data_IF_828969740187
#
_entry.id   IF_828969740187
#
_cell.length_a   1.000
_cell.length_b   1.000
_cell.length_c   1.000
_cell.angle_alpha   90.00
_cell.angle_beta   90.00
_cell.angle_gamma   90.00
#
_symmetry.space_group_name_H-M   'P 1'
#
loop_
_entity.id
_entity.type
_entity.pdbx_description
1 polymer ?
#
# COMPACT_ATOMS: atom_id res chain seq x y z
N UNK A 1 0.10 11.39 8.19
CA UNK A 1 0.40 10.49 9.27
C UNK A 1 1.89 10.96 9.87
N UNK A 2 2.23 10.76 11.45
CA UNK A 2 3.76 11.01 11.83
C UNK A 2 4.42 9.55 12.25
N UNK A 3 5.38 9.44 11.73
CA UNK A 3 6.60 8.78 12.53
C UNK A 3 7.74 9.28 13.28
N UNK A 4 7.91 9.23 14.56
CA UNK A 4 9.68 8.95 15.51
C UNK A 4 10.68 8.63 14.51
N UNK A 5 11.09 9.28 13.70
CA UNK A 5 12.31 8.49 12.88
C UNK A 5 13.16 9.45 12.48
N UNK A 6 14.36 9.24 12.29
CA UNK A 6 15.47 9.74 11.23
C UNK A 6 15.31 10.69 9.94
N UNK A 7 14.98 11.68 9.35
CA UNK A 7 15.11 12.08 8.00
C UNK A 7 15.90 11.45 6.83
N UNK A 8 15.63 10.73 6.08
CA UNK A 8 16.61 10.19 4.93
C UNK A 8 15.84 10.25 3.51
N UNK A 9 16.78 9.69 2.78
CA UNK A 9 15.71 9.70 1.15
C UNK A 9 14.91 8.51 1.26
N UNK A 10 14.90 7.75 2.28
CA UNK A 10 13.78 6.50 2.38
C UNK A 10 12.60 6.63 3.79
N UNK A 11 12.94 7.84 4.82
CA UNK A 11 12.25 7.78 5.80
C UNK A 11 12.23 9.45 5.93
N UNK A 12 10.92 9.94 5.95
CA UNK A 12 9.90 11.44 6.59
C UNK A 12 9.76 11.14 8.24
N UNK A 13 9.59 11.82 9.01
CA UNK A 13 9.02 12.06 9.88
C UNK A 13 7.32 12.59 9.74
N UNK A 14 6.97 12.80 8.40
CA UNK A 14 5.31 13.09 8.65
C UNK A 14 5.58 12.42 6.67
N UNK A 15 4.69 11.62 6.70
CA UNK A 15 4.16 11.16 5.05
C UNK A 15 2.86 11.06 4.77
N UNK A 16 2.13 10.69 4.12
CA UNK A 16 0.51 10.45 3.63
C UNK A 16 0.45 8.83 3.79
N UNK A 17 -0.73 8.76 4.23
CA UNK A 17 -1.25 7.10 4.15
C UNK A 17 -2.35 7.21 3.84
N UNK A 18 -2.88 6.45 2.70
CA UNK A 18 -4.64 5.86 2.32
C UNK A 18 -5.28 5.03 3.38
N UNK A 19 -5.71 4.64 4.02
CA UNK A 19 -6.22 3.35 4.32
C UNK A 19 -7.67 3.33 4.27
N UNK A 20 -8.27 2.01 4.26
CA UNK A 20 -9.29 1.13 3.21
C UNK A 20 -10.15 0.16 4.82
N UNK A 21 -11.19 0.63 5.16
CA UNK A 21 -11.94 -0.45 6.09
C UNK A 21 -13.33 -0.59 5.49
N UNK A 22 -13.91 -2.24 4.97
CA UNK A 22 -15.08 -2.39 4.64
C UNK A 22 -15.43 -3.63 5.76
N UNK A 23 -16.94 -3.54 6.31
CA UNK A 23 -17.40 -4.04 7.40
C UNK A 23 -18.91 -4.10 6.49
N UNK A 24 -19.10 -5.30 6.96
CA UNK A 24 -20.23 -6.09 5.95
C UNK A 24 -20.68 -7.97 6.84
N UNK A 25 -21.77 -7.87 6.35
CA UNK A 25 -22.20 -9.63 7.36
C UNK A 25 -21.77 -10.50 6.16
N UNK A 26 -20.52 -11.38 6.32
CA UNK A 26 -20.24 -12.23 5.24
C UNK A 26 -18.82 -11.74 4.50
N UNK A 27 -18.30 -10.73 5.29
CA UNK A 27 -16.92 -10.53 4.30
C UNK A 27 -16.29 -11.41 4.50
N UNK A 28 -15.29 -12.00 3.24
CA UNK A 28 -14.08 -12.96 3.52
C UNK A 28 -12.60 -12.51 2.76
N UNK A 29 -11.72 -13.08 3.25
CA UNK A 29 -10.21 -12.96 2.31
C UNK A 29 -10.65 -12.56 1.03
N UNK A 30 -11.53 -13.70 0.66
CA UNK A 30 -11.63 -13.09 -0.93
C UNK A 30 -12.02 -12.19 -1.46
N UNK A 31 -12.96 -11.41 -0.74
CA UNK A 31 -13.50 -9.88 -0.93
C UNK A 31 -11.94 -9.32 -1.29
N UNK A 32 -11.75 -8.93 0.25
CA UNK A 32 -10.14 -8.07 0.52
C UNK A 32 -9.21 -8.67 -1.15
N UNK A 33 -8.70 -10.05 -0.96
CA UNK A 33 -8.06 -10.32 -2.84
C UNK A 33 -8.06 -9.40 -3.84
N UNK A 34 -9.90 -9.68 -3.89
CA UNK A 34 -10.62 -9.05 -5.28
C UNK A 34 -10.48 -7.69 -5.57
N UNK A 35 -10.78 -6.83 -4.44
CA UNK A 35 -10.64 -5.48 -3.94
C UNK A 35 -9.28 -4.74 -4.47
N UNK A 36 -8.19 -5.59 -3.98
CA UNK A 36 -6.95 -4.96 -4.09
C UNK A 36 -6.27 -5.39 -5.55
N UNK A 37 -6.76 -6.49 -5.71
CA UNK A 37 -6.24 -7.17 -7.31
C UNK A 37 -6.92 -5.70 -8.21
N UNK A 38 -8.15 -5.65 -8.10
CA UNK A 38 -8.76 -4.46 -8.87
C UNK A 38 -8.15 -2.97 -8.67
N UNK A 39 -7.68 -2.45 -7.75
CA UNK A 39 -7.56 -1.42 -7.57
C UNK A 39 -6.17 -1.76 -7.66
N UNK A 40 -5.08 -2.57 -8.07
CA UNK A 40 -3.59 -2.77 -8.48
C UNK A 40 -3.71 -2.35 -9.82
N UNK A 41 -5.05 -3.27 -10.94
CA UNK A 41 -5.31 -3.01 -12.38
C UNK A 41 -5.01 -1.97 -13.05
N UNK A 42 -6.60 -1.43 -11.82
CA UNK A 42 -6.62 0.73 -12.00
C UNK A 42 -5.37 1.48 -11.87
N UNK A 43 -4.51 0.81 -11.10
CA UNK A 43 -3.58 2.09 -11.03
C UNK A 43 -2.59 1.90 -11.56
N UNK A 44 -1.73 0.26 -11.82
CA UNK A 44 -0.36 0.06 -12.71
C UNK A 44 -0.98 -0.22 -13.63
N UNK A 45 -2.14 -0.79 -14.09
CA UNK A 45 -2.49 -1.23 -15.56
C UNK A 45 -2.98 -2.77 -15.31
N UNK A 46 -3.82 -2.82 -16.67
CA UNK A 46 -4.87 -3.77 -16.39
C UNK A 46 -4.29 -5.51 -16.34
N UNK A 47 -2.84 -5.83 -16.68
CA UNK A 47 -2.22 -7.20 -16.31
C UNK A 47 -1.15 -7.42 -15.76
N UNK A 48 -1.87 -6.18 -14.42
CA UNK A 48 -0.95 -6.14 -13.11
C UNK A 48 -1.50 -7.34 -12.39
N UNK A 49 -0.24 -8.06 -11.54
CA UNK A 49 -0.58 -9.29 -10.44
C UNK A 49 0.03 -9.25 -9.42
N UNK A 50 -0.87 -9.69 -8.47
CA UNK A 50 -0.69 -9.43 -6.86
C UNK A 50 -0.37 -10.72 -6.45
N UNK A 51 0.56 -10.87 -5.08
CA UNK A 51 1.06 -11.35 -4.20
C UNK A 51 0.76 -11.15 -3.02
N UNK A 52 -0.42 -11.77 -2.42
CA UNK A 52 -0.30 -11.74 -0.99
C UNK A 52 0.90 -12.91 -0.17
N UNK A 53 1.35 -11.98 0.66
CA UNK A 53 2.41 -12.73 1.37
C UNK A 53 2.17 -12.51 2.96
N UNK A 54 1.54 -13.86 3.76
CA UNK A 54 1.55 -13.93 5.08
C UNK A 54 2.79 -12.86 5.51
N UNK A 55 1.80 -11.87 6.80
CA UNK A 55 2.46 -11.04 7.77
C UNK A 55 1.50 -10.96 9.28
N UNK A 56 2.00 -9.76 10.06
CA UNK A 56 1.48 -10.13 10.93
C UNK A 56 1.33 -8.46 11.77
N UNK A 57 -0.33 -8.01 11.63
CA UNK A 57 -0.52 -6.75 12.54
C UNK A 57 -1.55 -6.62 13.15
N UNK A 58 -1.22 -5.83 14.36
CA UNK A 58 -2.19 -6.45 15.52
C UNK A 58 -3.61 -6.29 15.90
N UNK A 59 -4.03 -5.37 14.34
CA UNK A 59 -5.22 -4.88 14.53
C UNK A 59 -6.58 -5.67 13.13
N UNK A 60 -5.96 -6.94 12.66
CA UNK A 60 -5.98 -7.54 11.64
C UNK A 60 -5.31 -8.78 11.49
N UNK A 61 -6.27 -10.52 11.15
CA UNK A 61 -6.53 -11.94 11.60
C UNK A 61 -7.02 -12.31 10.46
N UNK A 62 -6.73 -12.81 9.61
CA UNK A 62 -5.26 -13.06 9.13
C UNK A 62 -4.86 -11.77 8.38
N UNK A 63 -3.82 -11.71 8.19
CA UNK A 63 -2.62 -10.86 8.10
C UNK A 63 -2.10 -10.80 6.47
N UNK A 64 -1.94 -9.83 5.55
CA UNK A 64 -1.32 -9.98 4.68
C UNK A 64 -0.40 -9.04 4.52
N UNK A 65 1.01 -8.92 3.96
CA UNK A 65 1.87 -7.88 2.95
C UNK A 65 0.98 -8.19 1.07
N UNK A 66 1.15 -7.08 0.71
CA UNK A 66 0.95 -7.44 -0.91
C UNK A 66 1.86 -7.04 -1.78
N UNK A 67 2.64 -7.41 -2.69
CA UNK A 67 3.20 -7.40 -4.04
C UNK A 67 2.80 -7.25 -4.74
N UNK A 68 3.34 -5.89 -5.85
CA UNK A 68 3.10 -6.41 -7.44
C UNK A 68 4.00 -6.72 -8.27
N UNK A 69 3.49 -7.27 -9.05
CA UNK A 69 4.65 -7.68 -10.00
C UNK A 69 4.74 -6.29 -11.18
N UNK A 70 6.08 -5.90 -10.87
CA UNK A 70 6.50 -5.25 -11.59
C UNK A 70 7.51 -5.76 -13.09
N UNK A 71 8.07 -6.63 -13.01
CA UNK A 71 8.94 -7.37 -13.91
C UNK A 71 10.51 -7.26 -13.70
N UNK A 72 11.25 -7.32 -14.37
CA UNK A 72 12.73 -7.34 -14.45
C UNK A 72 13.29 -7.25 -16.15
N UNK A 73 12.41 -6.75 -16.41
CA UNK A 73 13.04 -6.07 -18.14
C UNK A 73 14.06 -5.17 -18.46
N UNK A 74 14.25 -4.06 -17.45
CA UNK A 74 15.34 -2.94 -17.69
C UNK A 74 16.20 -3.11 -16.28
N UNK A 75 17.15 -3.04 -16.12
CA UNK A 75 18.71 -2.58 -15.36
C UNK A 75 17.53 -2.30 -14.00
N UNK A 76 17.13 -0.94 -14.41
CA UNK A 76 16.45 -0.34 -13.56
C UNK A 76 15.21 -0.79 -12.60
N UNK A 77 14.67 -1.93 -13.55
CA UNK A 77 13.42 -3.12 -12.77
C UNK A 77 14.24 -4.01 -11.58
N UNK A 78 15.12 -4.34 -12.22
CA UNK A 78 15.97 -5.31 -11.47
C UNK A 78 16.43 -4.70 -10.39
N UNK A 79 17.11 -3.61 -10.13
CA UNK A 79 17.35 -2.31 -9.05
C UNK A 79 16.53 -2.23 -8.46
N UNK A 80 15.07 -1.77 -8.61
CA UNK A 80 13.88 -1.37 -7.49
C UNK A 80 13.40 -2.81 -7.28
N UNK A 81 13.54 -3.81 -8.19
CA UNK A 81 12.70 -4.88 -7.35
C UNK A 81 13.94 -5.87 -6.84
N UNK A 82 14.76 -5.49 -6.54
CA UNK A 82 16.13 -6.29 -6.14
C UNK A 82 15.93 -7.77 -6.89
N UNK A 83 16.20 -7.66 -7.86
CA UNK A 83 15.93 -8.90 -8.81
C UNK A 83 14.86 -9.79 -8.95
N UNK A 84 13.80 -9.68 -7.77
CA UNK A 84 12.23 -10.61 -7.73
C UNK A 84 11.89 -10.42 -8.29
N UNK A 85 11.30 -8.81 -9.33
CA UNK A 85 9.95 -8.74 -9.59
C UNK A 85 9.20 -8.08 -9.12
N UNK A 86 9.36 -8.01 -7.76
CA UNK A 86 7.83 -8.29 -7.01
C UNK A 86 8.30 -6.54 -6.40
N UNK A 87 7.35 -6.02 -6.26
CA UNK A 87 7.58 -4.48 -5.21
C UNK A 87 6.39 -4.94 -3.98
N UNK A 88 6.53 -4.57 -2.79
CA UNK A 88 5.72 -4.22 -1.84
C UNK A 88 4.99 -2.88 -1.63
N UNK A 89 3.76 -3.09 -1.87
CA UNK A 89 3.30 -1.34 -2.14
C UNK A 89 2.09 -1.37 -0.82
N UNK A 90 1.51 -2.26 0.11
CA UNK A 90 0.61 -2.31 0.60
C UNK A 90 0.50 -3.44 2.05
N UNK A 91 -0.30 -3.21 2.97
CA UNK A 91 -0.36 -4.00 4.40
C UNK A 91 -1.76 -4.23 4.38
N UNK A 92 -2.56 -5.49 4.31
CA UNK A 92 -3.87 -5.67 4.76
C UNK A 92 -4.41 -7.05 5.35
N UNK A 93 -5.51 -7.19 5.87
CA UNK A 93 -6.03 -8.54 6.95
C UNK A 93 -7.04 -8.31 6.82
N UNK A 94 -8.13 -9.02 7.17
CA UNK A 94 -9.49 -8.82 7.79
C UNK A 94 -9.14 -8.60 9.35
N UNK A 95 -10.23 -7.85 9.43
CA UNK A 95 -9.95 -7.05 10.91
C UNK A 95 -10.42 -8.19 12.10
N UNK A 96 -9.60 -7.54 13.24
CA UNK A 96 -9.11 -8.49 13.98
C UNK A 96 -10.90 -8.41 15.20
N UNK A 97 -11.73 -9.24 15.77
CA UNK A 97 -12.39 -9.40 16.42
C UNK A 97 -12.62 -8.27 17.39
N UNK A 98 -11.21 -8.54 18.09
CA UNK A 98 -11.28 -7.41 19.24
C UNK A 98 -11.69 -5.92 18.83
N UNK A 99 -10.85 -5.99 17.36
CA UNK A 99 -11.06 -4.36 17.13
C UNK A 99 -12.74 -4.31 16.93
N UNK A 100 -13.47 -4.79 16.08
CA UNK A 100 -14.91 -4.68 15.95
C UNK A 100 -15.71 -4.66 17.60
N UNK A 101 -15.74 -5.62 18.24
CA UNK A 101 -16.27 -5.81 19.73
C UNK A 101 -15.94 -4.27 20.31
N UNK A 102 -14.30 -4.12 20.78
CA UNK A 102 -14.11 -2.43 20.83
C UNK A 102 -14.82 -1.53 20.49
N UNK A 103 -15.02 -1.15 19.31
CA UNK A 103 -15.72 -0.59 18.01
C UNK A 103 -17.51 -0.76 18.24
N UNK A 104 -18.23 -1.64 18.64
CA UNK A 104 -19.12 -2.00 19.66
C UNK A 104 -19.47 -2.69 18.33
N UNK A 105 -19.01 -3.30 17.09
CA UNK A 105 -19.94 -3.86 16.19
C UNK A 105 -19.85 -5.94 17.17
N UNK A 106 -20.75 -6.63 16.80
CA UNK A 106 -21.08 -7.95 16.68
C UNK A 106 -20.16 -8.23 15.69
N UNK A 107 -19.08 -9.04 16.39
CA UNK A 107 -17.89 -10.11 15.41
C UNK A 107 -18.40 -10.95 15.33
N UNK A 108 -19.65 -11.92 15.78
CA UNK A 108 -20.10 -12.85 15.32
C UNK A 108 -20.93 -12.86 14.11
N UNK A 109 -21.35 -11.68 14.09
CA UNK A 109 -22.54 -11.15 13.07
C UNK A 109 -21.96 -10.38 11.44
N UNK A 110 -21.10 -9.35 12.19
CA UNK A 110 -20.33 -8.71 10.78
C UNK A 110 -18.35 -9.44 10.65
N UNK A 111 -17.83 -9.06 9.95
CA UNK A 111 -16.56 -9.32 9.56
C UNK A 111 -16.54 -8.32 8.37
N UNK A 112 -14.71 -8.12 8.20
CA UNK A 112 -14.43 -7.00 7.55
C UNK A 112 -12.72 -7.01 7.19
N UNK A 113 -12.59 -6.17 6.56
CA UNK A 113 -10.98 -6.12 5.91
C UNK A 113 -10.87 -4.77 6.18
N UNK A 114 -9.53 -4.32 6.70
CA UNK A 114 -8.55 -3.00 6.06
C UNK A 114 -7.47 -3.43 5.51
N UNK A 115 -7.01 -2.08 4.79
CA UNK A 115 -5.75 -2.20 4.04
C UNK A 115 -4.89 -0.91 4.20
N UNK A 116 -3.79 -0.88 4.38
CA UNK A 116 -2.83 0.56 4.57
C UNK A 116 -2.31 0.79 3.26
N UNK A 117 -2.16 2.04 2.43
CA UNK A 117 -0.59 2.12 1.98
C UNK A 117 -0.04 3.85 1.74
N UNK A 118 1.17 3.43 1.74
CA UNK A 118 2.01 5.22 1.84
C UNK A 118 1.71 5.87 0.49
N UNK A 119 1.37 6.54 0.65
CA UNK A 119 1.35 7.72 -0.88
C UNK A 119 2.81 7.83 -1.95
N UNK A 120 3.99 8.20 -1.01
CA UNK A 120 4.88 8.48 -1.02
C UNK A 120 5.41 7.67 -2.17
N UNK A 121 5.34 6.06 -1.40
CA UNK A 121 6.11 5.36 -1.58
C UNK A 121 5.19 4.76 -2.80
N UNK A 122 4.02 5.06 -3.40
CA UNK A 122 3.52 4.19 -4.47
C UNK A 122 3.95 5.18 -5.49
N UNK A 123 3.83 7.03 -4.93
CA UNK A 123 4.58 7.53 -6.04
C UNK A 123 6.25 7.97 -6.53
N UNK A 124 6.95 7.02 -5.96
CA UNK A 124 8.46 7.17 -5.68
C UNK A 124 8.99 5.87 -6.54
N UNK A 125 7.94 4.93 -6.42
CA UNK A 125 8.58 3.36 -7.31
C UNK A 125 7.81 3.94 -8.88
N UNK A 126 6.21 4.46 -9.15
CA UNK A 126 5.43 5.18 -10.23
C UNK A 126 6.75 5.70 -11.23
N UNK A 127 6.83 7.13 -10.91
CA UNK A 127 7.74 8.14 -11.32
C UNK A 127 9.20 8.00 -10.98
N UNK A 128 10.05 6.78 -10.27
CA UNK A 128 11.14 6.59 -10.35
C UNK A 128 11.99 7.67 -9.36
N UNK A 129 11.12 8.49 -8.58
CA UNK A 129 11.93 9.44 -7.61
C UNK A 129 12.54 8.88 -6.22
N UNK A 130 14.20 8.67 -6.64
CA UNK A 130 14.96 8.47 -5.93
C UNK A 130 15.41 8.78 -4.10
N UNK A 131 14.29 10.04 -3.76
CA UNK A 131 14.31 10.58 -2.84
C UNK A 131 12.78 11.17 -1.96
N UNK A 132 12.48 10.61 -1.05
CA UNK A 132 11.22 11.18 -0.42
C UNK A 132 11.43 12.40 0.07
N UNK A 133 12.31 13.25 0.34
CA UNK A 133 12.13 14.51 0.62
C UNK A 133 11.99 15.53 0.02
N UNK A 134 12.02 15.41 -1.32
CA UNK A 134 11.55 15.84 -2.97
C UNK A 134 10.30 16.36 -2.10
N UNK A 135 9.39 15.53 -1.93
CA UNK A 135 7.99 15.56 -1.69
C UNK A 135 7.53 16.60 -1.10
N UNK A 136 8.50 17.29 0.14
CA UNK A 136 8.22 18.05 1.45
C UNK A 136 9.35 19.45 1.22
N UNK A 137 10.37 19.49 0.38
CA UNK A 137 11.06 20.73 0.07
C UNK A 137 10.57 21.89 -1.47
N UNK A 138 9.57 21.46 -1.29
CA UNK A 138 8.96 22.45 -2.73
C UNK A 138 9.78 23.05 -3.53
N UNK A 139 10.92 22.21 -4.30
CA UNK A 139 11.44 22.56 -5.22
C UNK A 139 10.65 22.79 -6.66
N UNK A 140 10.90 24.01 -6.92
CA UNK A 140 9.57 24.74 -8.64
C UNK A 140 10.27 23.38 -9.64
N UNK A 141 11.43 22.99 -9.90
CA UNK A 141 11.88 22.10 -10.84
C UNK A 141 11.37 20.37 -10.08
N UNK A 142 11.28 20.13 -8.77
CA UNK A 142 10.32 18.65 -8.99
C UNK A 142 8.93 19.06 -9.48
N UNK A 143 8.39 20.05 -9.20
CA UNK A 143 6.98 20.02 -8.83
C UNK A 143 6.59 20.19 -10.33
N UNK A 144 7.41 21.17 -11.52
CA UNK A 144 7.25 21.75 -12.77
C UNK A 144 7.08 20.55 -13.47
N UNK A 145 7.87 18.90 -13.14
CA UNK A 145 7.70 17.94 -13.93
C UNK A 145 6.39 17.05 -13.89
N UNK A 146 5.58 17.61 -12.71
CA UNK A 146 3.89 16.50 -12.80
C UNK A 146 2.21 17.68 -13.69
N UNK A 147 3.38 18.80 -14.17
CA UNK A 147 2.34 19.85 -14.46
C UNK A 147 1.49 19.32 -15.97
N UNK A 148 1.61 18.16 -16.12
CA UNK A 148 1.11 18.06 -17.53
C UNK A 148 0.08 16.57 -17.75
N UNK A 149 -0.32 16.07 -16.70
CA UNK A 149 -1.02 14.85 -16.75
C UNK A 149 -2.76 15.03 -16.07
N UNK A 150 -3.38 15.94 -16.76
CA UNK A 150 -4.80 16.64 -16.69
C UNK A 150 -5.67 16.21 -17.86
#
# INVERSE_FOLDING_TARGET
VFRNEAISARAHCMFHQIEGLYIDEGVSFADLKQTLLRFAQEFFGPDTKIRLRPSYFPFTEPSAEVDVYWGLKTEVDKRITKGTGWLEILGCGMVDPAVLEASGIDSRKYSGFAFGMGVERIAMLKYQIGDLRAFFESDMRFLNQFQGEY
#
